data_IF_799159818611
#
_entry.id   IF_799159818611
#
_cell.length_a   1.000
_cell.length_b   1.000
_cell.length_c   1.000
_cell.angle_alpha   90.00
_cell.angle_beta   90.00
_cell.angle_gamma   90.00
#
_symmetry.space_group_name_H-M   'P 1'
#
loop_
_entity.id
_entity.type
_entity.pdbx_description
1 polymer ?
#
# COMPACT_ATOMS: atom_id res chain seq x y z
N UNK A 1 -9.96 -10.78 15.56
CA UNK A 1 -10.63 -9.80 15.99
C UNK A 1 -9.80 -8.74 15.11
N UNK A 2 -11.30 -7.84 14.06
CA UNK A 2 -10.35 -6.88 13.48
C UNK A 2 -9.60 -5.75 14.27
N UNK A 3 -8.55 -5.13 13.76
CA UNK A 3 -7.43 -4.17 14.09
C UNK A 3 -7.07 -2.83 13.19
N UNK A 4 -6.88 -2.16 13.46
CA UNK A 4 -6.45 -0.73 12.86
C UNK A 4 -5.68 -0.36 13.25
N UNK A 5 -4.43 0.06 12.58
CA UNK A 5 -3.24 0.35 12.45
C UNK A 5 -2.80 1.66 11.68
N UNK A 6 -1.93 2.41 12.24
CA UNK A 6 -1.47 3.86 11.68
C UNK A 6 0.13 3.87 10.87
N UNK A 7 0.20 4.42 10.05
CA UNK A 7 1.74 4.61 10.16
C UNK A 7 2.37 5.09 10.77
N UNK A 8 3.28 4.22 11.54
CA UNK A 8 3.92 4.83 12.53
C UNK A 8 5.45 5.14 12.13
N UNK A 9 6.50 4.55 12.70
CA UNK A 9 7.59 5.42 12.48
C UNK A 9 8.84 4.30 11.31
N UNK A 10 9.43 4.95 10.36
CA UNK A 10 10.69 4.17 9.50
C UNK A 10 11.36 3.63 10.55
N UNK A 11 11.78 2.27 10.43
CA UNK A 11 13.23 1.34 10.95
C UNK A 11 14.15 1.32 10.14
N UNK A 12 13.84 1.30 8.84
CA UNK A 12 15.37 1.34 7.72
C UNK A 12 15.01 2.09 6.31
N UNK A 13 16.33 2.54 6.18
CA UNK A 13 16.48 3.28 4.91
C UNK A 13 17.40 3.17 4.74
N UNK A 14 17.47 3.24 2.97
CA UNK A 14 18.92 3.08 2.08
C UNK A 14 18.35 4.47 1.07
N UNK A 15 19.31 5.31 1.25
CA UNK A 15 19.10 6.12 -0.11
C UNK A 15 20.13 6.06 -1.35
N UNK A 16 20.72 4.67 -1.19
CA UNK A 16 21.59 4.76 -2.22
C UNK A 16 21.45 4.64 -3.53
N UNK A 17 21.60 4.86 -4.65
CA UNK A 17 20.89 4.41 -6.00
C UNK A 17 21.57 3.06 -6.23
N UNK A 18 20.79 2.08 -6.72
CA UNK A 18 21.53 0.70 -6.54
C UNK A 18 20.76 0.21 -8.01
N UNK A 19 21.96 -0.27 -8.51
CA UNK A 19 21.81 -0.92 -10.14
C UNK A 19 20.99 -2.18 -10.00
N UNK A 20 19.58 -2.52 -9.95
CA UNK A 20 19.29 -3.71 -10.02
C UNK A 20 20.13 -4.77 -10.55
N UNK A 21 20.42 -4.56 -12.21
CA UNK A 21 20.77 -5.14 -13.30
C UNK A 21 21.12 -4.39 -13.99
N UNK A 22 22.05 -4.94 -15.22
CA UNK A 22 21.53 -4.21 -16.57
C UNK A 22 21.45 -5.92 -17.44
N UNK A 23 20.40 -6.01 -18.12
CA UNK A 23 20.00 -7.16 -19.42
C UNK A 23 19.09 -8.26 -18.26
N UNK A 24 18.59 -9.33 -18.56
CA UNK A 24 17.70 -9.90 -18.08
C UNK A 24 18.12 -11.05 -17.06
N UNK A 25 16.69 -11.35 -16.00
CA UNK A 25 17.10 -12.37 -15.06
C UNK A 25 18.17 -11.39 -14.14
N UNK A 26 18.60 -10.27 -13.79
CA UNK A 26 19.15 -9.65 -12.54
C UNK A 26 18.47 -9.53 -11.64
N UNK A 27 18.75 -9.38 -10.33
CA UNK A 27 17.95 -9.27 -9.30
C UNK A 27 19.18 -8.19 -7.89
N UNK A 28 18.33 -7.69 -7.22
CA UNK A 28 18.77 -7.22 -5.48
C UNK A 28 17.89 -7.34 -4.55
N UNK A 29 18.40 -7.76 -3.23
CA UNK A 29 17.60 -8.79 -2.60
C UNK A 29 17.81 -8.16 -1.40
N UNK A 30 16.51 -7.66 -0.60
CA UNK A 30 16.80 -6.87 0.64
C UNK A 30 15.94 -8.24 1.82
N UNK A 31 16.48 -8.51 2.98
CA UNK A 31 15.82 -9.43 3.79
C UNK A 31 15.71 -8.43 5.10
N UNK A 32 13.83 -7.88 5.73
CA UNK A 32 13.86 -7.48 6.98
C UNK A 32 12.90 -8.11 7.61
N UNK A 33 12.97 -7.50 8.97
CA UNK A 33 11.96 -8.34 10.04
C UNK A 33 11.15 -7.22 10.40
N UNK A 34 10.10 -7.50 10.17
CA UNK A 34 8.73 -6.49 10.14
C UNK A 34 8.15 -6.65 11.82
N UNK A 35 8.75 -6.07 12.92
CA UNK A 35 7.27 -6.29 14.18
C UNK A 35 6.28 -6.40 14.20
N UNK A 36 5.25 -5.76 13.23
CA UNK A 36 4.36 -5.21 12.68
C UNK A 36 4.59 -4.79 11.19
N UNK A 37 2.63 -5.32 10.61
CA UNK A 37 2.64 -5.14 9.12
C UNK A 37 3.18 -3.65 9.37
N UNK A 38 3.65 -3.16 7.39
CA UNK A 38 4.38 -2.39 7.13
C UNK A 38 4.37 -1.71 5.70
N UNK A 39 5.04 -0.78 5.31
CA UNK A 39 5.02 -0.40 4.00
C UNK A 39 6.69 -0.66 3.65
N UNK A 40 7.20 -1.08 2.71
CA UNK A 40 7.96 -1.11 1.95
C UNK A 40 8.02 0.43 0.67
N UNK A 41 8.62 1.40 0.92
CA UNK A 41 8.63 2.39 0.13
C UNK A 41 9.74 2.28 -0.90
N UNK A 42 10.32 2.57 -1.87
CA UNK A 42 10.90 2.87 -3.05
C UNK A 42 10.96 3.51 -4.20
N UNK A 43 12.10 4.59 -4.45
CA UNK A 43 11.86 5.04 -5.99
C UNK A 43 13.30 3.68 -7.31
N UNK A 44 12.07 3.88 -7.97
CA UNK A 44 12.70 2.98 -9.29
C UNK A 44 12.65 3.83 -10.46
N UNK A 45 13.08 3.24 -11.35
CA UNK A 45 13.78 4.00 -12.91
C UNK A 45 13.82 2.61 -13.19
N UNK A 46 13.12 3.03 -15.03
CA UNK A 46 13.44 1.41 -16.11
C UNK A 46 13.43 1.98 -17.24
N UNK A 47 14.72 1.52 -17.79
CA UNK A 47 14.86 1.60 -19.31
C UNK A 47 14.97 0.49 -19.56
N UNK A 48 13.92 0.53 -20.72
CA UNK A 48 13.97 -0.52 -21.83
C UNK A 48 13.77 0.07 -23.16
N UNK A 49 14.64 -0.48 -24.10
CA UNK A 49 15.16 -0.04 -25.48
C UNK A 49 13.58 -0.17 -25.85
N UNK A 50 13.24 0.87 -26.92
CA UNK A 50 12.67 0.65 -28.16
C UNK A 50 13.01 -0.36 -29.22
N UNK A 51 11.71 -1.12 -29.79
CA UNK A 51 11.73 -1.61 -30.87
C UNK A 51 12.28 -1.18 -32.23
N UNK A 52 13.12 -1.74 -33.24
CA UNK A 52 12.94 -1.34 -34.70
C UNK A 52 11.28 -0.32 -34.97
N UNK A 53 10.26 -0.76 -34.73
CA UNK A 53 9.04 -0.36 -34.83
C UNK A 53 8.45 0.69 -34.23
N UNK A 54 9.37 1.27 -33.14
CA UNK A 54 9.19 2.31 -32.14
C UNK A 54 7.94 1.77 -31.05
N UNK A 55 8.10 0.76 -31.05
CA UNK A 55 6.94 0.32 -29.55
C UNK A 55 8.01 -0.33 -28.63
N UNK A 56 7.28 -0.10 -27.50
CA UNK A 56 8.03 -0.77 -26.11
C UNK A 56 8.62 -1.76 -25.79
N UNK A 57 9.66 -1.75 -25.48
CA UNK A 57 9.85 -3.14 -25.41
C UNK A 57 9.48 -3.99 -24.56
N UNK A 58 9.52 -5.31 -24.58
CA UNK A 58 8.50 -6.29 -23.38
C UNK A 58 9.17 -6.40 -21.83
N UNK A 59 10.59 -6.36 -21.60
CA UNK A 59 10.83 -6.34 -19.89
C UNK A 59 10.20 -5.56 -19.24
N UNK A 60 10.08 -6.67 -18.22
CA UNK A 60 9.34 -6.09 -16.82
C UNK A 60 10.55 -5.93 -15.37
N UNK A 61 10.23 -4.57 -14.85
CA UNK A 61 11.29 -4.98 -13.96
C UNK A 61 9.67 -5.18 -12.89
N UNK A 62 10.11 -5.86 -11.90
CA UNK A 62 9.69 -6.88 -10.85
C UNK A 62 9.70 -7.07 -9.60
N UNK A 63 9.04 -6.65 -8.56
CA UNK A 63 9.31 -6.92 -7.17
C UNK A 63 8.29 -7.61 -6.75
N UNK A 64 9.09 -8.77 -5.72
CA UNK A 64 8.41 -9.39 -4.99
C UNK A 64 8.51 -9.62 -3.79
N UNK A 65 7.82 -10.02 -2.93
CA UNK A 65 7.78 -10.48 -1.39
C UNK A 65 7.51 -11.71 -1.26
N UNK A 66 8.30 -12.36 -0.47
CA UNK A 66 8.20 -14.30 -0.07
C UNK A 66 7.55 -14.86 -1.32
N UNK A 67 8.23 -14.82 -2.71
CA UNK A 67 7.90 -15.17 -3.83
C UNK A 67 6.51 -14.94 -4.36
N UNK A 68 6.03 -13.39 -3.77
CA UNK A 68 4.82 -13.55 -4.76
C UNK A 68 4.87 -12.09 -5.24
N UNK A 69 4.77 -11.66 -6.44
CA UNK A 69 4.65 -10.66 -7.41
C UNK A 69 3.75 -9.73 -6.81
N UNK A 70 4.39 -8.45 -6.06
CA UNK A 70 3.47 -7.26 -5.28
C UNK A 70 3.38 -6.13 -6.58
N UNK A 71 4.19 -5.98 -7.60
CA UNK A 71 4.52 -4.89 -8.40
C UNK A 71 5.27 -5.69 -10.01
N UNK A 72 4.55 -4.82 -10.71
CA UNK A 72 5.38 -4.98 -12.18
C UNK A 72 5.55 -3.28 -12.83
N UNK A 73 6.36 -2.75 -13.75
CA UNK A 73 6.55 -1.99 -14.14
C UNK A 73 7.25 -1.83 -15.60
N UNK A 74 6.87 -1.27 -16.79
CA UNK A 74 7.44 -0.92 -17.72
C UNK A 74 8.04 0.74 -17.74
N UNK A 75 8.88 0.50 -18.17
CA UNK A 75 9.44 2.60 -18.93
C UNK A 75 8.63 3.30 -17.96
N UNK A 76 9.31 3.63 -16.96
CA UNK A 76 9.14 4.55 -16.06
C UNK A 76 10.46 5.72 -16.66
N UNK A 77 11.01 5.43 -17.21
CA UNK A 77 12.36 6.19 -18.18
C UNK A 77 12.46 7.52 -16.99
N UNK A 78 12.26 7.50 -15.60
CA UNK A 78 12.07 8.94 -14.48
C UNK A 78 11.72 8.48 -13.31
N UNK A 79 12.14 8.94 -11.95
CA UNK A 79 12.29 8.36 -11.27
C UNK A 79 11.14 8.18 -10.45
N UNK A 80 10.53 7.83 -9.89
CA UNK A 80 9.26 7.20 -9.94
C UNK A 80 8.89 6.70 -8.27
N UNK A 81 8.01 6.83 -7.37
CA UNK A 81 7.40 6.42 -6.18
C UNK A 81 6.52 5.47 -6.01
N UNK A 82 6.79 4.01 -5.49
CA UNK A 82 6.20 3.34 -5.35
C UNK A 82 6.03 2.70 -3.89
N UNK A 83 4.93 2.30 -3.81
CA UNK A 83 4.77 1.78 -1.51
C UNK A 83 4.06 0.27 -2.20
N UNK A 84 4.52 -0.40 -1.21
CA UNK A 84 3.83 -1.81 -1.18
C UNK A 84 3.51 -2.27 0.22
N UNK A 85 2.80 -3.12 0.37
CA UNK A 85 2.11 -3.33 1.91
C UNK A 85 2.74 -4.51 2.13
N UNK A 86 3.85 -5.46 3.32
CA UNK A 86 4.27 -6.18 3.60
C UNK A 86 3.63 -6.59 5.37
N UNK A 87 3.27 -7.74 5.57
CA UNK A 87 3.24 -8.23 6.36
C UNK A 87 4.57 -8.58 7.51
N UNK A 88 3.94 -8.76 8.94
CA UNK A 88 4.38 -8.95 10.10
C UNK A 88 5.39 -10.22 9.71
N UNK A 89 6.38 -10.44 10.43
CA UNK A 89 7.81 -11.09 10.51
C UNK A 89 9.07 -10.68 9.66
N UNK A 90 9.66 -11.50 9.17
CA UNK A 90 10.71 -11.81 8.74
C UNK A 90 10.40 -12.04 6.81
N UNK A 91 10.13 -11.06 5.89
CA UNK A 91 10.56 -10.45 4.87
C UNK A 91 11.47 -10.43 3.56
N UNK A 92 11.72 -11.16 2.56
CA UNK A 92 12.22 -11.24 1.74
C UNK A 92 11.48 -10.23 0.37
N UNK A 93 12.42 -9.42 0.41
CA UNK A 93 12.11 -8.66 -0.84
C UNK A 93 12.95 -8.27 -2.33
N UNK A 94 12.77 -9.03 -3.06
CA UNK A 94 13.16 -9.19 -4.38
C UNK A 94 12.89 -7.93 -5.64
N UNK A 95 13.86 -6.99 -6.03
CA UNK A 95 13.74 -6.52 -7.16
C UNK A 95 14.35 -7.22 -8.43
N UNK A 96 13.68 -7.22 -9.18
CA UNK A 96 14.74 -8.07 -10.43
C UNK A 96 14.30 -7.64 -11.87
N UNK A 97 14.90 -7.51 -12.88
CA UNK A 97 14.56 -7.57 -14.28
C UNK A 97 13.88 -9.26 -15.03
N UNK A 98 13.13 -8.89 -15.99
CA UNK A 98 12.89 -10.27 -16.13
C UNK A 98 13.67 -10.66 -17.30
N UNK A 99 13.55 -12.09 -17.87
CA UNK A 99 14.12 -12.76 -19.27
C UNK A 99 13.84 -11.69 -20.16
N UNK A 100 12.56 -10.73 -20.21
CA UNK A 100 12.68 -10.04 -21.72
C UNK A 100 13.02 -8.67 -21.93
N UNK A 101 13.85 -8.48 -20.55
CA UNK A 101 15.44 -7.36 -20.56
C UNK A 101 16.35 -7.63 -21.75
N UNK A 102 17.00 -6.77 -22.43
CA UNK A 102 18.08 -6.86 -23.24
C UNK A 102 19.44 -6.43 -22.82
N UNK A 103 20.43 -6.53 -23.20
CA UNK A 103 21.81 -6.26 -22.73
C UNK A 103 21.41 -4.62 -22.12
N UNK A 104 21.28 -4.02 -22.73
CA UNK A 104 21.53 -2.35 -22.67
C UNK A 104 19.98 -2.04 -21.76
N UNK A 105 19.15 -2.69 -21.29
CA UNK A 105 18.14 -2.34 -20.76
C UNK A 105 18.94 -2.55 -19.46
N UNK A 106 18.10 -1.53 -18.61
CA UNK A 106 18.57 -1.85 -17.15
C UNK A 106 17.24 -1.41 -16.09
N UNK A 107 17.61 -1.81 -15.04
CA UNK A 107 16.28 -0.92 -13.77
C UNK A 107 17.39 -0.67 -12.14
N UNK A 108 17.28 0.38 -11.76
CA UNK A 108 17.97 1.15 -10.81
C UNK A 108 16.78 1.42 -9.78
N UNK A 109 17.20 1.08 -8.36
CA UNK A 109 16.48 1.32 -7.25
C UNK A 109 16.90 2.53 -6.24
N UNK A 110 16.34 3.25 -5.57
CA UNK A 110 16.69 4.01 -4.63
C UNK A 110 16.03 4.59 -3.24
N UNK A 111 16.37 5.37 -2.36
CA UNK A 111 15.04 5.77 -1.58
C UNK A 111 13.99 4.61 -0.80
N UNK A 112 15.03 3.38 -0.56
CA UNK A 112 14.19 2.43 0.07
C UNK A 112 13.68 2.38 1.72
N UNK A 113 12.87 3.19 2.37
CA UNK A 113 12.43 2.84 2.87
C UNK A 113 11.03 2.01 3.52
N UNK A 114 11.51 1.54 4.98
CA UNK A 114 10.68 0.06 5.27
C UNK A 114 9.99 1.23 6.94
N UNK A 115 8.40 1.37 6.82
CA UNK A 115 7.98 2.22 7.98
C UNK A 115 7.18 1.09 8.20
N UNK A 116 7.25 0.62 9.58
CA UNK A 116 5.95 0.29 10.39
C UNK A 116 4.87 0.42 10.63
N UNK A 117 3.86 -0.08 10.62
CA UNK A 117 2.76 0.58 11.39
C UNK A 117 2.20 -0.09 12.62
N UNK A 118 1.88 0.93 13.80
CA UNK A 118 1.16 0.82 15.09
C UNK A 118 -0.08 0.67 15.12
N UNK A 119 -0.23 -0.21 15.82
CA UNK A 119 -2.01 -0.91 16.26
C UNK A 119 -2.05 0.47 17.06
N UNK A 120 -3.54 0.49 16.64
CA UNK A 120 -4.28 1.75 17.55
C UNK A 120 -4.97 0.97 18.56
N UNK A 121 -4.49 0.73 19.63
CA UNK A 121 -4.56 -0.18 20.70
C UNK A 121 -5.87 0.60 21.73
N UNK A 122 -6.04 2.09 21.45
CA UNK A 122 -7.03 2.39 22.47
C UNK A 122 -8.15 2.89 21.83
N UNK A 123 -8.83 2.12 20.20
CA UNK A 123 -10.05 1.69 20.11
C UNK A 123 -10.18 0.39 20.65
N UNK A 124 -11.45 0.30 21.39
CA UNK A 124 -12.37 -0.20 22.13
C UNK A 124 -12.83 -1.43 21.37
N UNK A 125 -13.06 -1.39 19.78
CA UNK A 125 -13.65 -1.99 18.97
C UNK A 125 -14.17 -1.55 17.94
N UNK A 126 -13.89 -2.51 16.89
CA UNK A 126 -14.52 -2.52 15.40
C UNK A 126 -15.42 -3.09 14.75
N UNK A 127 -16.65 -2.59 14.04
CA UNK A 127 -17.84 -3.40 14.28
C UNK A 127 -18.31 -3.29 12.80
N UNK A 128 -19.39 -3.40 12.24
CA UNK A 128 -20.09 -2.84 10.87
C UNK A 128 -19.63 -3.03 10.02
N UNK A 129 -18.47 -3.79 9.88
CA UNK A 129 -17.75 -4.15 8.75
C UNK A 129 -18.16 -4.25 7.35
N UNK A 130 -18.14 -3.98 6.23
CA UNK A 130 -18.67 -3.96 5.02
C UNK A 130 -17.53 -4.47 4.36
N UNK A 131 -16.97 -5.36 3.68
CA UNK A 131 -15.69 -5.08 2.37
C UNK A 131 -15.97 -4.79 1.26
N UNK A 132 -14.96 -4.80 0.50
CA UNK A 132 -15.13 -3.48 -0.93
C UNK A 132 -15.79 -4.98 -1.56
N UNK A 133 -16.47 -4.51 -2.74
CA UNK A 133 -17.26 -5.23 -3.69
C UNK A 133 -15.95 -6.36 -4.26
N UNK A 134 -16.27 -8.13 -4.85
CA UNK A 134 -15.43 -8.56 -5.62
C UNK A 134 -15.07 -7.58 -6.63
N UNK A 135 -13.37 -7.72 -6.97
CA UNK A 135 -12.98 -7.42 -8.52
C UNK A 135 -13.93 -7.94 -9.40
N UNK A 136 -14.34 -9.01 -9.61
CA UNK A 136 -15.26 -9.39 -10.70
C UNK A 136 -16.38 -8.43 -11.36
N UNK A 137 -16.67 -7.58 -9.65
CA UNK A 137 -18.34 -6.72 -9.62
C UNK A 137 -17.24 -5.37 -9.97
N UNK A 138 -15.99 -5.24 -10.09
CA UNK A 138 -15.85 -3.44 -10.38
C UNK A 138 -15.98 -3.63 -11.77
N UNK A 139 -16.59 -2.73 -12.24
CA UNK A 139 -16.25 -2.81 -14.00
C UNK A 139 -14.96 -1.67 -13.94
N UNK A 140 -14.27 -2.66 -14.75
CA UNK A 140 -13.08 -1.53 -15.29
C UNK A 140 -13.39 -0.30 -15.84
N UNK A 141 -13.05 0.76 -14.59
CA UNK A 141 -13.33 2.19 -15.11
C UNK A 141 -12.08 2.42 -15.21
N UNK A 142 -11.74 3.11 -16.58
CA UNK A 142 -10.19 3.72 -17.13
C UNK A 142 -10.15 4.49 -15.79
N UNK A 143 -8.74 4.24 -15.04
CA UNK A 143 -8.02 4.68 -14.47
C UNK A 143 -7.34 6.03 -15.21
N UNK A 144 -7.69 7.05 -15.56
CA UNK A 144 -6.94 7.71 -15.61
C UNK A 144 -5.30 7.81 -14.83
N UNK A 145 -4.49 6.95 -15.89
CA UNK A 145 -2.94 6.95 -14.78
C UNK A 145 -2.67 8.29 -14.81
N UNK A 146 -2.79 9.03 -13.70
CA UNK A 146 -2.92 10.02 -13.64
C UNK A 146 -2.46 10.44 -11.74
N UNK A 147 -1.38 10.88 -11.55
CA UNK A 147 -0.53 11.31 -10.58
C UNK A 147 -1.52 10.94 -8.78
N UNK A 148 -1.52 9.73 -8.03
CA UNK A 148 -1.83 9.35 -6.79
C UNK A 148 -1.97 10.61 -5.43
N UNK A 149 -0.95 11.97 -6.00
CA UNK A 149 -1.08 12.98 -5.13
C UNK A 149 -2.54 13.63 -4.48
N UNK A 150 -3.64 13.25 -5.20
CA UNK A 150 -4.64 14.16 -4.33
C UNK A 150 -6.24 13.69 -4.94
N UNK A 151 -6.45 12.49 -5.60
CA UNK A 151 -7.46 11.92 -5.23
C UNK A 151 -8.59 11.33 -3.95
N UNK A 152 -9.18 12.38 -3.22
CA UNK A 152 -9.81 11.80 -2.06
C UNK A 152 -10.70 11.24 -2.05
N UNK A 153 -10.93 10.61 -3.34
CA UNK A 153 -12.25 9.67 -4.04
C UNK A 153 -11.82 8.77 -4.50
N UNK A 154 -11.36 7.47 -3.99
CA UNK A 154 -11.52 6.27 -4.88
C UNK A 154 -12.44 5.63 -5.37
N UNK A 155 -12.64 4.83 -6.24
CA UNK A 155 -13.80 4.50 -7.05
C UNK A 155 -14.68 3.72 -5.86
N UNK A 156 -16.06 3.68 -6.29
CA UNK A 156 -17.16 2.90 -4.99
C UNK A 156 -17.06 1.54 -4.44
N UNK A 157 -16.12 0.48 -5.32
CA UNK A 157 -16.12 -0.66 -5.56
C UNK A 157 -14.78 -0.57 -4.44
N UNK A 158 -13.88 0.06 -4.39
CA UNK A 158 -12.24 0.18 -3.59
C UNK A 158 -13.17 0.45 -2.21
N UNK A 159 -13.84 0.60 -1.47
CA UNK A 159 -14.01 1.17 0.11
C UNK A 159 -14.28 0.30 0.99
N UNK A 160 -13.90 0.61 2.32
CA UNK A 160 -13.98 -0.79 3.49
C UNK A 160 -15.14 0.70 4.57
N UNK A 161 -16.00 -0.20 4.83
CA UNK A 161 -17.16 0.87 5.56
C UNK A 161 -17.31 -0.03 6.89
N UNK A 162 -16.46 0.46 7.85
CA UNK A 162 -16.52 -0.11 9.19
C UNK A 162 -16.93 0.75 10.24
N UNK A 163 -17.21 0.74 11.91
CA UNK A 163 -17.53 1.10 12.86
C UNK A 163 -16.59 1.21 13.72
N UNK A 164 -16.16 2.06 14.23
CA UNK A 164 -14.69 2.56 15.50
C UNK A 164 -15.77 2.63 16.99
N UNK A 165 -15.18 2.04 18.21
CA UNK A 165 -16.12 2.52 19.00
C UNK A 165 -15.11 2.70 19.72
N UNK A 166 -15.13 4.08 20.73
CA UNK A 166 -14.43 4.61 22.06
C UNK A 166 -14.97 4.48 23.13
N UNK A 167 -13.99 3.96 24.18
CA UNK A 167 -14.72 4.03 25.29
C UNK A 167 -14.16 5.60 26.34
N UNK A 168 -13.81 6.52 25.62
CA UNK A 168 -13.72 7.59 26.30
C UNK A 168 -13.25 8.66 25.49
N UNK A 169 -12.94 10.19 25.74
CA UNK A 169 -13.36 11.21 24.96
C UNK A 169 -11.73 11.22 24.15
N UNK A 170 -11.03 10.67 25.03
CA UNK A 170 -8.73 11.04 25.19
C UNK A 170 -9.01 10.16 23.96
N UNK A 171 -9.07 8.58 23.85
CA UNK A 171 -9.29 8.38 22.67
C UNK A 171 -9.88 8.61 21.74
N UNK A 172 -10.71 8.70 21.19
CA UNK A 172 -11.43 9.84 20.50
C UNK A 172 -10.68 10.68 19.86
N UNK A 173 -10.19 11.70 20.73
CA UNK A 173 -9.79 12.84 20.38
C UNK A 173 -8.31 12.36 19.46
N UNK A 174 -7.45 11.48 20.15
CA UNK A 174 -6.21 11.04 19.87
C UNK A 174 -6.55 10.56 18.20
N UNK A 175 -7.57 9.65 18.14
CA UNK A 175 -8.31 8.98 16.68
C UNK A 175 -8.35 10.58 16.12
N UNK A 176 -8.87 11.28 16.10
CA UNK A 176 -9.49 12.29 15.19
C UNK A 176 -8.14 13.11 14.90
N UNK A 177 -7.13 13.33 15.77
CA UNK A 177 -6.07 13.95 15.49
C UNK A 177 -5.44 13.62 14.31
N UNK A 178 -5.18 12.68 14.29
CA UNK A 178 -4.23 11.87 13.13
C UNK A 178 -5.20 10.97 12.40
N UNK A 179 -6.34 11.39 11.84
CA UNK A 179 -7.32 11.22 11.29
C UNK A 179 -6.51 10.50 9.85
N UNK A 180 -6.21 12.26 9.18
CA UNK A 180 -5.29 11.84 7.44
C UNK A 180 -3.83 11.28 7.59
N UNK A 181 -3.89 10.44 8.36
CA UNK A 181 -2.32 9.51 8.37
C UNK A 181 -2.93 7.99 7.91
N UNK A 182 -2.57 7.60 7.24
CA UNK A 182 -2.40 6.64 6.31
C UNK A 182 -2.96 5.23 7.47
N UNK A 183 -3.62 4.49 7.38
CA UNK A 183 -4.54 3.57 8.16
C UNK A 183 -4.24 2.22 7.23
N UNK A 184 -4.33 1.01 7.93
CA UNK A 184 -4.26 -0.23 7.76
C UNK A 184 -5.20 -1.24 8.97
N UNK A 185 -6.68 -1.36 7.60
CA UNK A 185 -7.22 -2.29 9.06
C UNK A 185 -7.02 -3.92 8.17
N UNK A 186 -6.74 -4.99 9.69
CA UNK A 186 -6.40 -6.29 9.29
C UNK A 186 -7.64 -6.74 9.83
N UNK A 187 -8.28 -7.95 9.26
CA UNK A 187 -9.38 -8.50 9.95
C UNK A 187 -9.60 -9.98 9.17
N UNK A 188 -10.53 -10.80 9.72
CA UNK A 188 -10.38 -12.35 8.96
C UNK A 188 -10.51 -12.34 7.91
N UNK A 189 -10.83 -11.66 6.62
CA UNK A 189 -10.86 -11.49 5.26
C UNK A 189 -9.64 -11.48 4.58
N UNK A 190 -8.75 -10.31 5.40
CA UNK A 190 -7.99 -9.80 4.58
C UNK A 190 -7.49 -8.55 5.40
N UNK A 191 -6.62 -7.78 4.65
CA UNK A 191 -5.67 -6.63 4.80
C UNK A 191 -5.93 -5.38 4.05
N UNK A 192 -6.90 -4.40 4.73
CA UNK A 192 -7.17 -3.36 3.91
C UNK A 192 -5.98 -2.39 4.39
N UNK A 193 -6.07 -0.82 2.97
CA UNK A 193 -4.78 0.23 3.59
C UNK A 193 -5.97 1.33 2.78
N UNK A 194 -5.63 2.22 3.49
CA UNK A 194 -6.67 3.77 2.87
C UNK A 194 -6.06 4.83 3.76
N UNK A 195 -6.79 5.62 3.29
CA UNK A 195 -7.00 7.17 4.54
C UNK A 195 -8.65 6.86 4.94
N UNK A 196 -8.78 6.93 5.44
CA UNK A 196 -10.10 7.22 6.21
C UNK A 196 -10.86 8.21 6.41
N UNK A 197 -12.32 8.83 5.73
CA UNK A 197 -12.39 9.42 6.10
C UNK A 197 -14.18 9.33 7.01
N UNK A 198 -13.93 10.13 8.46
CA UNK A 198 -15.13 9.77 9.24
C UNK A 198 -16.54 10.97 8.53
N UNK A 199 -17.99 10.03 8.63
CA UNK A 199 -18.83 10.45 8.02
C UNK A 199 -19.40 11.21 8.91
N UNK A 200 -19.44 10.33 9.51
CA UNK A 200 -20.49 11.58 11.20
C UNK A 200 -19.89 10.92 12.31
N UNK A 201 -20.09 11.54 13.17
CA UNK A 201 -19.73 11.23 14.86
C UNK A 201 -20.78 12.54 15.65
N UNK A 202 -21.51 11.67 16.28
CA UNK A 202 -22.61 12.46 17.14
C UNK A 202 -22.08 13.00 18.12
N UNK A 203 -22.01 14.38 17.79
CA UNK A 203 -21.17 15.22 18.55
C UNK A 203 -22.02 15.33 20.27
N UNK A 204 -23.37 15.70 20.02
CA UNK A 204 -23.88 15.56 21.30
C UNK A 204 -24.27 14.72 22.29
N UNK A 205 -23.53 13.78 21.57
CA UNK A 205 -23.86 12.22 22.74
C UNK A 205 -22.41 12.61 24.05
N UNK A 206 -23.16 13.12 25.14
CA UNK A 206 -22.65 13.03 26.67
C UNK A 206 -22.48 11.77 27.32
N UNK A 207 -21.71 10.50 26.46
CA UNK A 207 -21.82 9.26 26.87
C UNK A 207 -20.39 8.33 26.74
N UNK A 208 -20.19 7.68 27.56
CA UNK A 208 -19.00 6.70 27.70
C UNK A 208 -18.66 6.09 26.28
N UNK A 209 -19.45 6.19 25.19
CA UNK A 209 -19.43 5.46 23.91
C UNK A 209 -19.38 6.35 22.80
N UNK A 210 -18.06 6.19 22.08
CA UNK A 210 -18.14 7.01 20.64
C UNK A 210 -18.21 6.55 19.33
N UNK A 211 -19.11 6.13 19.03
CA UNK A 211 -19.12 4.95 17.58
C UNK A 211 -19.13 6.28 16.55
N UNK A 212 -18.11 5.67 15.39
CA UNK A 212 -17.59 6.29 14.53
C UNK A 212 -17.75 5.86 13.19
N UNK A 213 -18.88 6.14 12.32
CA UNK A 213 -18.69 5.37 11.24
C UNK A 213 -17.31 6.23 10.12
N UNK A 214 -16.58 5.07 9.74
CA UNK A 214 -15.51 5.50 8.70
C UNK A 214 -15.91 4.95 7.43
N UNK A 215 -15.50 5.47 6.34
CA UNK A 215 -14.61 5.03 4.82
C UNK A 215 -13.54 5.27 4.80
N UNK A 216 -12.93 3.63 4.21
CA UNK A 216 -11.54 4.12 4.01
C UNK A 216 -11.61 3.41 2.70
N UNK A 217 -10.46 4.27 2.20
CA UNK A 217 -10.58 4.62 0.19
C UNK A 217 -9.18 4.06 0.04
N UNK A 218 -8.74 2.76 -0.70
CA UNK A 218 -7.48 2.15 -1.51
C UNK A 218 -7.07 3.23 -2.37
N UNK A 219 -5.30 3.31 -2.12
CA UNK A 219 -5.05 4.60 -2.49
C UNK A 219 -4.18 4.10 -3.62
N UNK A 220 -4.49 2.66 -4.40
CA UNK A 220 -3.68 2.21 -5.49
C UNK A 220 -4.23 1.49 -6.51
N UNK A 221 -5.38 0.90 -6.22
CA UNK A 221 -6.22 0.50 -7.12
C UNK A 221 -7.86 -0.16 -6.03
N UNK A 222 -8.90 -0.46 -7.06
CA UNK A 222 -9.50 -1.10 -6.85
C UNK A 222 -9.32 -2.83 -6.11
N UNK A 223 -9.45 -3.46 -5.68
CA UNK A 223 -9.46 -4.67 -5.03
C UNK A 223 -7.82 -4.85 -4.61
N UNK A 224 -7.12 -3.60 -3.91
CA UNK A 224 -5.60 -4.06 -3.13
C UNK A 224 -6.17 -3.65 -1.96
N UNK A 225 -7.07 -4.62 -1.20
CA UNK A 225 -7.02 -5.49 0.13
C UNK A 225 -6.26 -6.35 -0.86
N UNK A 226 -4.68 -6.73 -0.15
CA UNK A 226 -4.13 -7.67 -0.56
C UNK A 226 -4.87 -9.12 0.31
N UNK A 227 -5.67 -9.95 -0.69
CA UNK A 227 -5.47 -11.54 0.14
C UNK A 227 -4.13 -11.55 0.96
N UNK A 228 -3.90 -11.23 2.26
CA UNK A 228 -2.72 -11.62 2.15
C UNK A 228 -2.81 -13.08 2.70
N UNK A 229 -3.11 -14.22 2.53
CA UNK A 229 -2.38 -15.63 2.39
C UNK A 229 -0.90 -15.42 2.42
#
# INVERSE_FOLDING_TARGET
>A
MAKLYRRGTNFYSDTAETVVGTGPNQSYVLTQTFSEPGWVSFDFLTNVAFSSSGELGMGHFIVEVNGIERYRARASYTWTRHYMFVGAGENMIIFRTDSAYQAGDYAKIRNIVLTRFIEQSYIAGIGGITPPKPLQQITNFSILDGYTRYQRTGPVGSQIDFELVFTNAADYNTFIAEVDNFCILKYSVGVFGGLLIPQDSDSQRKGPLYIVKCKMHSSERAGVGVLGS
#
